data_IF_731323195480
#
_entry.id   IF_731323195480
#
_cell.length_a   1.000
_cell.length_b   1.000
_cell.length_c   1.000
_cell.angle_alpha   90.00
_cell.angle_beta   90.00
_cell.angle_gamma   90.00
#
_symmetry.space_group_name_H-M   'P 1'
#
loop_
_entity.id
_entity.type
_entity.pdbx_description
1 polymer ?
#
# COMPACT_ATOMS: atom_id res chain seq x y z
N UNK A 1 15.51 -0.68 -13.50
CA UNK A 1 15.00 -1.92 -12.68
C UNK A 1 15.57 -1.65 -11.45
N UNK A 2 15.12 -0.82 -10.49
CA UNK A 2 15.40 -1.50 -8.88
C UNK A 2 14.54 -0.64 -8.06
N UNK A 3 13.90 0.65 -8.42
CA UNK A 3 13.44 1.75 -7.86
C UNK A 3 11.58 1.02 -7.04
N UNK A 4 11.27 0.53 -8.08
CA UNK A 4 9.60 -0.18 -8.02
C UNK A 4 9.95 -1.48 -6.73
N UNK A 5 11.16 -2.17 -6.75
CA UNK A 5 11.31 -3.24 -5.80
C UNK A 5 11.91 -2.78 -4.67
N UNK A 6 12.20 -1.67 -4.72
CA UNK A 6 12.71 -0.64 -3.30
C UNK A 6 11.66 -0.32 -2.09
N UNK A 7 10.26 -0.14 -2.60
CA UNK A 7 9.24 0.24 -1.52
C UNK A 7 8.53 -1.06 -1.39
N UNK A 8 8.69 -2.26 -2.44
CA UNK A 8 8.12 -3.39 -1.52
C UNK A 8 9.51 -4.83 -0.42
N UNK A 9 10.95 -4.24 -1.46
CA UNK A 9 11.28 -5.25 -0.67
C UNK A 9 11.90 -5.59 0.77
N UNK A 10 12.38 -4.08 1.37
CA UNK A 10 13.05 -4.44 3.07
C UNK A 10 13.23 -3.47 3.93
N UNK A 11 11.85 -2.75 4.32
CA UNK A 11 12.14 -1.65 5.50
C UNK A 11 12.01 -2.68 7.18
N UNK A 12 12.97 -3.47 7.00
CA UNK A 12 13.15 -4.33 8.21
C UNK A 12 12.39 -4.36 9.13
N UNK A 13 10.78 -4.90 8.34
CA UNK A 13 9.63 -4.67 9.36
C UNK A 13 9.91 -5.56 10.78
N UNK A 14 10.43 -6.67 11.06
CA UNK A 14 11.18 -7.48 11.99
C UNK A 14 11.91 -6.49 13.09
N UNK A 15 12.72 -5.91 12.52
CA UNK A 15 13.53 -4.71 13.41
C UNK A 15 12.73 -3.62 14.02
N UNK A 16 11.99 -3.33 12.86
CA UNK A 16 10.95 -2.12 12.81
C UNK A 16 9.79 -2.52 14.24
N UNK A 17 9.35 -3.95 14.20
CA UNK A 17 9.04 -4.62 15.16
C UNK A 17 9.37 -4.90 16.83
N UNK A 18 10.52 -4.83 17.11
CA UNK A 18 11.77 -5.37 17.75
C UNK A 18 11.94 -4.27 18.49
N UNK A 19 11.94 -3.20 17.63
CA UNK A 19 12.27 -1.72 18.20
C UNK A 19 11.03 -0.73 18.86
N UNK A 20 9.55 -1.71 18.47
CA UNK A 20 9.25 -0.58 18.78
C UNK A 20 8.81 -0.23 20.10
N UNK A 21 8.92 1.04 20.77
CA UNK A 21 8.73 1.50 21.87
C UNK A 21 7.38 0.92 22.58
N UNK A 22 6.14 1.03 21.92
CA UNK A 22 4.90 1.11 22.70
C UNK A 22 4.21 0.09 20.76
N UNK A 23 2.82 -0.43 21.55
CA UNK A 23 1.74 -0.82 20.93
C UNK A 23 1.38 -0.18 19.93
N UNK A 24 1.59 1.13 19.77
CA UNK A 24 0.48 2.27 18.29
C UNK A 24 1.47 2.32 17.48
N UNK A 25 2.88 2.24 17.47
CA UNK A 25 4.48 2.31 16.86
C UNK A 25 4.03 0.53 15.89
N UNK A 26 3.68 -0.39 16.58
CA UNK A 26 3.60 -1.69 15.75
C UNK A 26 2.74 -1.60 15.03
N UNK A 27 1.25 -1.48 15.43
CA UNK A 27 0.82 -1.31 14.36
C UNK A 27 0.45 -0.01 13.42
N UNK A 28 1.47 1.19 13.60
CA UNK A 28 1.65 1.87 12.43
C UNK A 28 2.85 1.12 11.11
N UNK A 29 3.80 0.45 11.70
CA UNK A 29 4.22 -0.78 10.86
C UNK A 29 3.66 -1.51 10.16
N UNK A 30 2.69 -2.34 10.73
CA UNK A 30 2.04 -3.34 9.90
C UNK A 30 0.68 -2.64 8.92
N UNK A 31 0.11 -1.46 9.32
CA UNK A 31 -0.48 -0.72 8.63
C UNK A 31 -0.08 -0.56 7.51
N UNK A 32 1.34 0.51 7.90
CA UNK A 32 2.03 1.35 6.77
C UNK A 32 2.42 0.04 5.54
N UNK A 33 2.72 -1.04 6.16
CA UNK A 33 3.27 -2.27 5.37
C UNK A 33 2.15 -2.67 3.94
N UNK A 34 0.79 -2.86 4.24
CA UNK A 34 -0.33 -2.77 3.84
C UNK A 34 -0.32 -1.47 2.63
N UNK A 35 -0.24 -1.09 2.92
CA UNK A 35 -0.45 0.67 2.36
C UNK A 35 -0.27 0.98 1.16
N UNK A 36 0.94 -0.13 0.55
CA UNK A 36 1.02 0.18 -0.93
C UNK A 36 0.10 -0.89 -1.63
N UNK A 37 -0.82 -1.89 -1.21
CA UNK A 37 -1.76 -2.20 -1.61
C UNK A 37 -3.04 -2.12 -1.89
N UNK A 38 -3.42 -1.06 -0.68
CA UNK A 38 -4.18 -0.57 -0.65
C UNK A 38 -4.06 0.54 -1.86
N UNK A 39 -3.13 1.59 -1.84
CA UNK A 39 -3.08 2.39 -3.33
C UNK A 39 -3.28 1.47 -4.40
N UNK A 40 -2.74 -0.05 -5.09
CA UNK A 40 -2.78 -0.59 -5.99
C UNK A 40 -4.70 -0.76 -6.13
N UNK A 41 -5.34 -0.92 -5.17
CA UNK A 41 -6.49 -1.16 -5.22
C UNK A 41 -7.61 0.04 -5.24
N UNK A 42 -7.30 0.93 -4.73
CA UNK A 42 -7.63 2.49 -5.29
C UNK A 42 -7.64 2.88 -6.87
N UNK A 43 -6.64 2.91 -7.13
CA UNK A 43 -6.02 3.08 -8.38
C UNK A 43 -6.97 1.85 -9.20
N UNK A 44 -6.83 0.51 -9.29
CA UNK A 44 -7.84 -0.46 -9.71
C UNK A 44 -9.23 -0.01 -9.92
N UNK A 45 -9.78 0.59 -8.91
CA UNK A 45 -11.00 1.09 -8.58
C UNK A 45 -11.47 2.37 -9.34
N UNK A 46 -10.29 3.14 -9.02
CA UNK A 46 -10.65 4.40 -9.67
C UNK A 46 -10.47 4.43 -11.67
N UNK A 47 -9.56 3.55 -11.94
CA UNK A 47 -9.77 2.92 -13.70
C UNK A 47 -11.11 1.99 -13.93
N UNK A 48 -11.34 1.27 -13.25
CA UNK A 48 -12.86 0.61 -13.04
C UNK A 48 -14.41 1.67 -13.19
N UNK A 49 -14.21 2.56 -12.36
CA UNK A 49 -14.81 3.75 -12.08
C UNK A 49 -14.86 4.46 -13.31
N UNK A 50 -13.52 5.38 -14.03
CA UNK A 50 -13.73 5.77 -14.92
C UNK A 50 -14.08 5.63 -16.28
N UNK A 51 -14.24 3.83 -16.50
CA UNK A 51 -14.22 3.13 -17.95
C UNK A 51 -15.52 2.89 -17.77
N UNK A 52 -16.49 2.44 -16.42
CA UNK A 52 -17.75 2.20 -16.10
C UNK A 52 -18.66 3.27 -16.67
N UNK A 53 -18.04 5.24 -16.09
CA UNK A 53 -18.55 5.82 -16.23
C UNK A 53 -19.09 6.62 -17.62
N UNK A 54 -17.38 5.86 -19.13
CA UNK A 54 -17.31 6.06 -20.28
C UNK A 54 -18.23 5.09 -21.10
N UNK A 55 -18.79 4.08 -21.03
CA UNK A 55 -19.45 3.23 -21.21
C UNK A 55 -21.06 3.09 -21.05
N UNK A 56 -21.06 3.98 -20.46
CA UNK A 56 -22.57 5.28 -19.89
C UNK A 56 -23.04 6.49 -20.84
N UNK A 57 -22.11 6.64 -21.29
CA UNK A 57 -22.09 7.64 -22.45
C UNK A 57 -22.58 7.25 -23.61
N UNK A 58 -22.63 6.23 -24.15
CA UNK A 58 -23.32 5.84 -25.29
C UNK A 58 -24.79 5.34 -25.43
#
# INVERSE_FOLDING_TARGET
>A
MKGLLFIVQQSNIEKKMEEAPDNAYEIGVVIGSYLPFVVLAAIAYTIYYYNKKKRGSE
#
